data_IF_317341069852
#
_entry.id   IF_317341069852
#
_cell.length_a   1.000
_cell.length_b   1.000
_cell.length_c   1.000
_cell.angle_alpha   90.00
_cell.angle_beta   90.00
_cell.angle_gamma   90.00
#
_symmetry.space_group_name_H-M   'P 1'
#
loop_
_entity.id
_entity.type
_entity.pdbx_description
1 polymer ?
#
# COMPACT_ATOMS: atom_id res chain seq x y z
N UNK A 1 -13.92 -21.69 -2.52
CA UNK A 1 -13.55 -19.97 -2.31
C UNK A 1 -12.04 -19.91 -2.07
N UNK A 2 -11.66 -21.17 -2.05
CA UNK A 2 -9.93 -21.00 -2.13
C UNK A 2 -9.34 -20.32 -3.09
N UNK A 3 -10.07 -20.52 -4.23
CA UNK A 3 -9.30 -20.88 -5.84
C UNK A 3 -9.58 -18.81 -6.27
N UNK A 4 -10.92 -18.27 -5.90
CA UNK A 4 -10.72 -16.65 -5.80
C UNK A 4 -10.04 -15.99 -4.97
N UNK A 5 -9.62 -16.71 -3.91
CA UNK A 5 -8.93 -16.27 -2.90
C UNK A 5 -7.35 -15.89 -3.60
N UNK A 6 -6.95 -17.05 -4.16
CA UNK A 6 -5.56 -16.95 -5.03
C UNK A 6 -5.80 -16.35 -6.17
N UNK A 7 -6.43 -16.18 -6.90
CA UNK A 7 -6.19 -15.61 -8.06
C UNK A 7 -6.43 -14.04 -7.18
N UNK A 8 -6.71 -13.62 -6.65
CA UNK A 8 -6.91 -12.13 -5.70
C UNK A 8 -5.28 -11.70 -5.36
N UNK A 9 -4.74 -12.85 -4.46
CA UNK A 9 -3.65 -12.63 -4.18
C UNK A 9 -2.40 -12.80 -5.11
N UNK A 10 -2.47 -13.40 -6.18
CA UNK A 10 -1.78 -13.32 -7.27
C UNK A 10 -1.88 -12.01 -8.29
N UNK A 11 -2.83 -11.38 -7.97
CA UNK A 11 -3.44 -10.25 -8.58
C UNK A 11 -2.36 -9.10 -7.40
N UNK A 12 -2.59 -9.03 -6.65
CA UNK A 12 -2.17 -8.17 -5.45
C UNK A 12 -0.53 -8.05 -5.32
N UNK A 13 0.11 -9.27 -5.78
CA UNK A 13 1.56 -9.92 -5.90
C UNK A 13 2.38 -8.46 -7.04
N UNK A 14 1.41 -8.85 -7.95
CA UNK A 14 1.72 -8.71 -9.15
C UNK A 14 1.57 -6.54 -9.40
N UNK A 15 0.60 -6.53 -8.89
CA UNK A 15 0.05 -4.86 -8.59
C UNK A 15 1.13 -3.95 -7.73
N UNK A 16 1.22 -4.86 -6.65
CA UNK A 16 2.49 -4.27 -5.50
C UNK A 16 3.26 -3.74 -6.36
N UNK A 17 4.14 -4.92 -7.42
CA UNK A 17 5.86 -4.44 -7.99
C UNK A 17 5.16 -3.39 -8.91
N UNK A 18 4.72 -3.41 -9.54
CA UNK A 18 4.03 -2.37 -10.65
C UNK A 18 3.76 -0.85 -10.11
N UNK A 19 2.70 -0.85 -8.97
CA UNK A 19 2.64 0.09 -8.84
C UNK A 19 4.13 0.85 -7.56
N UNK A 20 4.80 0.24 -7.01
CA UNK A 20 6.13 0.25 -5.95
C UNK A 20 6.63 1.25 -7.47
N UNK A 21 7.40 0.60 -8.51
CA UNK A 21 8.00 0.71 -9.38
C UNK A 21 7.81 2.04 -10.46
N UNK A 22 6.34 1.73 -10.71
CA UNK A 22 5.28 2.88 -11.69
C UNK A 22 5.79 4.22 -10.24
N UNK A 23 5.34 4.24 -9.25
CA UNK A 23 5.37 5.37 -8.22
C UNK A 23 7.03 6.07 -8.24
N UNK A 24 8.00 4.97 -8.01
CA UNK A 24 9.22 5.61 -7.85
C UNK A 24 9.80 6.21 -9.02
N UNK A 25 9.45 5.88 -10.18
CA UNK A 25 10.05 6.51 -11.06
C UNK A 25 9.54 7.73 -11.17
N UNK A 26 7.85 7.65 -11.09
CA UNK A 26 7.28 9.31 -11.57
C UNK A 26 7.33 10.01 -10.75
N UNK A 27 8.13 9.85 -9.05
CA UNK A 27 8.10 10.78 -8.20
C UNK A 27 9.56 11.32 -8.64
N UNK A 28 10.22 10.58 -9.25
CA UNK A 28 11.28 11.59 -10.10
C UNK A 28 11.27 12.79 -10.20
N UNK A 29 12.79 13.59 -10.27
CA UNK A 29 12.76 14.61 -11.24
C UNK A 29 12.74 14.47 -12.91
N UNK A 30 12.57 14.06 -13.70
CA UNK A 30 12.39 14.32 -15.38
C UNK A 30 11.16 14.58 -16.46
N UNK A 31 11.83 15.56 -16.90
CA UNK A 31 10.81 15.80 -17.60
C UNK A 31 10.57 15.05 -18.87
N UNK A 32 9.21 14.90 -19.74
CA UNK A 32 9.03 14.02 -20.65
C UNK A 32 7.51 12.82 -20.62
N UNK A 33 6.82 12.72 -21.54
CA UNK A 33 6.32 11.63 -21.99
C UNK A 33 5.84 10.21 -21.17
N UNK A 34 7.53 9.98 -20.89
CA UNK A 34 7.84 8.94 -20.03
C UNK A 34 7.13 8.89 -18.34
N UNK A 35 7.21 10.26 -18.12
CA UNK A 35 6.85 10.23 -16.13
C UNK A 35 5.54 10.56 -16.43
N UNK A 36 4.80 11.42 -17.69
CA UNK A 36 3.03 11.41 -17.21
C UNK A 36 2.32 9.84 -17.41
N UNK A 37 3.49 9.21 -18.51
CA UNK A 37 2.44 7.80 -18.91
C UNK A 37 2.82 6.84 -17.65
N UNK A 38 3.75 7.04 -17.13
CA UNK A 38 4.15 6.23 -15.58
C UNK A 38 2.87 6.89 -14.49
N UNK A 39 2.88 7.94 -14.30
CA UNK A 39 1.91 8.63 -13.72
C UNK A 39 0.21 7.95 -13.48
N UNK A 40 -0.13 8.16 -14.91
CA UNK A 40 -1.79 7.48 -15.28
C UNK A 40 -1.70 5.70 -15.18
N UNK A 41 -0.42 4.99 -14.81
CA UNK A 41 0.10 3.85 -15.20
C UNK A 41 -0.10 3.67 -13.20
N UNK A 42 0.46 4.31 -12.76
CA UNK A 42 0.38 4.39 -11.44
C UNK A 42 -0.64 4.47 -10.64
N UNK A 43 -1.61 5.52 -11.16
CA UNK A 43 -2.94 6.20 -11.07
C UNK A 43 -3.98 4.73 -10.99
N UNK A 44 -3.97 4.22 -12.40
CA UNK A 44 -4.82 3.16 -12.43
C UNK A 44 -4.36 1.87 -12.25
N UNK A 45 -3.31 1.28 -11.95
CA UNK A 45 -2.57 0.45 -10.69
C UNK A 45 -3.30 0.47 -9.67
N UNK A 46 -2.97 1.62 -8.80
CA UNK A 46 -3.55 1.61 -7.58
C UNK A 46 -5.34 2.13 -7.44
N UNK A 47 -5.87 2.43 -8.56
CA UNK A 47 -7.19 2.12 -8.53
C UNK A 47 -7.49 0.57 -8.83
N UNK A 48 -6.93 -0.36 -9.55
CA UNK A 48 -7.00 -1.93 -9.86
C UNK A 48 -7.05 -2.26 -8.56
N UNK A 49 -5.47 -2.25 -8.05
CA UNK A 49 -5.32 -2.29 -6.78
C UNK A 49 -6.64 -2.46 -5.34
N UNK A 50 -6.97 -0.82 -5.52
CA UNK A 50 -8.00 -0.47 -4.19
C UNK A 50 -9.37 -1.77 -4.68
N UNK A 51 -9.47 -1.56 -6.15
CA UNK A 51 -10.72 -2.57 -6.49
C UNK A 51 -10.46 -4.18 -6.51
N UNK A 52 -9.68 -4.76 -6.15
CA UNK A 52 -9.11 -6.27 -5.61
C UNK A 52 -9.15 -6.19 -4.48
N UNK A 53 -8.64 -5.19 -3.47
CA UNK A 53 -8.83 -4.79 -2.12
C UNK A 53 -10.50 -5.12 -1.71
N UNK A 54 -11.38 -4.40 -2.40
CA UNK A 54 -12.55 -4.19 -2.32
C UNK A 54 -13.24 -5.36 -2.65
N UNK A 55 -12.77 -6.14 -4.08
CA UNK A 55 -13.37 -7.74 -4.07
C UNK A 55 -13.07 -8.46 -2.90
N UNK A 56 -11.96 -8.81 -2.23
CA UNK A 56 -11.77 -9.15 -0.80
C UNK A 56 -12.16 -8.73 0.82
N UNK A 57 -13.72 -8.27 0.31
CA UNK A 57 -14.43 -7.54 1.31
C UNK A 57 -15.16 -8.57 2.00
N UNK A 58 -15.24 -9.39 1.61
CA UNK A 58 -16.34 -10.94 2.05
C UNK A 58 -15.05 -11.46 2.76
N UNK A 59 -13.64 -11.63 2.61
CA UNK A 59 -13.08 -12.51 3.91
C UNK A 59 -12.81 -11.07 5.22
N UNK A 60 -12.96 -9.57 5.16
CA UNK A 60 -12.68 -9.20 5.96
C UNK A 60 -12.97 -7.83 5.98
N UNK A 61 -13.89 -6.94 6.84
CA UNK A 61 -14.63 -5.81 6.47
C UNK A 61 -13.30 -4.59 6.73
N UNK A 62 -11.52 -4.68 6.86
CA UNK A 62 -10.99 -4.06 6.78
C UNK A 62 -9.91 -4.30 5.43
N UNK A 63 -10.35 -5.03 4.22
CA UNK A 63 -10.28 -5.19 2.93
C UNK A 63 -11.26 -3.88 2.53
N UNK A 64 -12.10 -3.73 2.72
CA UNK A 64 -13.32 -2.82 2.25
C UNK A 64 -13.04 -1.04 2.43
N UNK A 65 -12.64 -1.57 4.11
CA UNK A 65 -11.70 0.47 4.18
C UNK A 65 -10.28 0.28 3.29
N UNK A 66 -9.75 -0.28 3.05
CA UNK A 66 -8.39 -0.40 2.84
C UNK A 66 -8.56 -0.28 1.07
N UNK A 67 -9.31 -0.86 0.44
CA UNK A 67 -10.04 -0.53 -0.94
C UNK A 67 -10.50 0.87 -1.13
N UNK A 68 -11.58 1.47 -0.17
CA UNK A 68 -11.75 2.81 -0.07
C UNK A 68 -10.69 3.93 0.35
N UNK A 69 -9.80 3.77 1.14
CA UNK A 69 -8.28 4.71 1.11
C UNK A 69 -7.97 4.60 -0.12
N UNK A 70 -7.48 3.67 -0.82
CA UNK A 70 -6.95 3.53 -2.10
C UNK A 70 -7.50 4.43 -3.07
N UNK A 71 -8.72 4.06 -3.10
CA UNK A 71 -9.48 5.06 -4.03
C UNK A 71 -9.53 6.10 -4.06
N UNK A 72 -9.90 6.61 -2.69
CA UNK A 72 -10.21 8.16 -2.06
C UNK A 72 -8.32 9.09 -2.55
N UNK A 73 -7.50 8.42 -2.09
CA UNK A 73 -5.82 8.56 -2.56
C UNK A 73 -5.86 8.84 -4.35
N UNK A 74 -6.05 7.65 -4.79
CA UNK A 74 -6.03 8.03 -6.65
C UNK A 74 -6.88 8.94 -7.20
N UNK A 75 -8.26 9.34 -6.75
CA UNK A 75 -8.74 10.19 -7.00
C UNK A 75 -8.37 11.89 -6.62
N UNK A 76 -7.51 12.13 -4.89
CA UNK A 76 -6.77 13.52 -4.66
C UNK A 76 -5.81 13.27 -5.92
N UNK A 77 -4.82 12.54 -6.20
CA UNK A 77 -3.88 12.41 -6.97
C UNK A 77 -3.97 13.03 -8.29
N UNK A 78 -5.37 13.12 -8.75
CA UNK A 78 -5.72 13.24 -10.62
C UNK A 78 -6.62 15.38 -9.98
N UNK A 79 -7.23 15.16 -9.37
CA UNK A 79 -7.74 16.13 -8.53
C UNK A 79 -6.85 17.28 -8.28
N UNK A 80 -5.42 16.84 -7.86
CA UNK A 80 -4.39 17.81 -7.29
C UNK A 80 -3.70 17.94 -8.27
N UNK A 81 -3.39 17.01 -9.44
CA UNK A 81 -2.87 17.71 -10.44
C UNK A 81 -3.43 17.96 -11.75
N UNK A 82 -4.79 18.22 -11.66
CA UNK A 82 -5.80 19.21 -12.67
C UNK A 82 -5.43 20.26 -12.00
N UNK A 83 -6.18 20.74 -11.22
CA UNK A 83 -5.82 21.79 -9.85
C UNK A 83 -4.10 22.41 -10.48
N UNK A 84 -3.43 22.14 -10.15
CA UNK A 84 -2.47 22.65 -10.44
C UNK A 84 -2.41 23.13 -12.26
N UNK A 85 -3.11 22.96 -12.86
CA UNK A 85 -3.11 23.77 -14.32
C UNK A 85 -3.83 24.76 -14.18
N UNK A 86 -4.72 24.95 -13.48
CA UNK A 86 -5.60 25.73 -13.70
C UNK A 86 -5.94 27.04 -12.67
N UNK A 87 -5.16 26.86 -11.89
CA UNK A 87 -4.88 27.97 -10.34
C UNK A 87 -3.37 28.43 -10.26
N UNK A 88 -3.54 29.50 -10.09
CA UNK A 88 -2.35 30.21 -9.79
C UNK A 88 -1.94 31.03 -8.60
N UNK A 89 -1.08 30.97 -7.29
CA UNK A 89 -0.62 31.87 -6.45
C UNK A 89 -0.67 30.78 -4.96
N UNK A 90 -0.76 31.91 -4.13
CA UNK A 90 0.13 31.54 -2.72
C UNK A 90 -1.14 30.57 -1.74
N UNK A 91 -2.22 30.75 -2.21
CA UNK A 91 -3.57 29.61 -1.66
C UNK A 91 -3.72 28.36 -1.93
N UNK A 92 -3.29 28.64 -3.37
CA UNK A 92 -3.43 26.81 -4.23
C UNK A 92 -1.79 26.29 -3.46
N UNK A 93 -0.72 26.72 -3.49
CA UNK A 93 0.50 25.96 -2.36
C UNK A 93 -0.54 25.99 -1.03
N UNK A 94 -0.89 26.39 -0.37
CA UNK A 94 -1.30 26.03 1.17
C UNK A 94 -2.46 24.82 1.36
N UNK A 95 -2.80 25.27 0.19
CA UNK A 95 -4.21 24.10 -0.57
C UNK A 95 -3.31 22.87 -0.50
N UNK A 96 -2.69 22.88 -1.51
CA UNK A 96 -1.78 21.95 -2.14
C UNK A 96 -1.36 20.83 -0.93
N UNK A 97 -0.80 21.65 0.27
CA UNK A 97 0.36 21.61 1.21
C UNK A 97 -1.09 20.71 2.11
N UNK A 98 -2.05 21.07 2.71
CA UNK A 98 -3.12 20.67 3.70
C UNK A 98 -3.53 19.35 2.54
N UNK A 99 -3.91 19.51 1.34
CA UNK A 99 -3.99 18.10 0.37
C UNK A 99 -3.31 17.05 0.31
N UNK A 100 -2.09 16.97 0.55
CA UNK A 100 -0.98 15.99 0.85
C UNK A 100 -1.19 15.82 2.29
N UNK A 101 -1.46 16.53 2.94
CA UNK A 101 -1.39 16.19 4.52
C UNK A 101 -2.23 14.92 4.72
N UNK A 102 -3.85 15.42 4.31
CA UNK A 102 -4.94 15.00 4.67
C UNK A 102 -4.22 13.30 3.68
N UNK A 103 -4.10 13.57 2.60
CA UNK A 103 -4.14 12.12 1.48
C UNK A 103 -3.08 11.10 2.38
N UNK A 104 -1.93 11.47 2.71
CA UNK A 104 -0.77 10.97 3.79
C UNK A 104 -1.55 10.40 4.91
N UNK A 105 -2.43 10.63 5.60
CA UNK A 105 -3.72 10.55 6.71
C UNK A 105 -4.10 8.76 6.13
N UNK A 106 -4.98 9.37 4.85
CA UNK A 106 -5.94 8.36 4.24
C UNK A 106 -5.20 7.37 3.75
N UNK A 107 -3.82 7.13 3.11
CA UNK A 107 -2.77 6.20 2.78
C UNK A 107 -2.57 5.13 4.07
N UNK A 108 -1.99 6.40 5.11
CA UNK A 108 -1.51 5.64 6.07
C UNK A 108 -2.45 4.29 7.21
N UNK A 109 -4.18 5.44 6.50
CA UNK A 109 -4.86 4.44 7.02
C UNK A 109 -5.13 3.00 6.82
N UNK A 110 -5.44 3.34 4.96
CA UNK A 110 -5.44 2.50 3.97
C UNK A 110 -4.70 1.42 3.96
N UNK A 111 -3.80 1.59 4.74
CA UNK A 111 -2.34 0.85 4.67
C UNK A 111 -2.66 -0.17 6.04
N UNK A 112 -2.95 0.42 7.34
CA UNK A 112 -2.98 -0.09 8.60
C UNK A 112 -4.23 -0.79 8.40
N UNK A 113 -5.47 -0.82 7.79
CA UNK A 113 -6.19 -1.63 7.36
C UNK A 113 -6.33 -2.71 6.85
N UNK A 114 -4.96 -2.93 5.31
CA UNK A 114 -5.23 -3.50 4.41
C UNK A 114 -3.92 -4.34 5.65
N UNK A 115 -3.11 -3.92 6.50
CA UNK A 115 -2.36 -5.19 7.46
C UNK A 115 -3.28 -5.99 8.26
N UNK A 116 -4.46 -5.43 8.48
CA UNK A 116 -5.38 -6.03 9.70
C UNK A 116 -5.52 -7.23 9.11
N UNK A 117 -6.56 -7.04 7.44
CA UNK A 117 -7.00 -7.81 6.73
C UNK A 117 -6.63 -8.85 6.50
N UNK A 118 -5.42 -8.61 6.27
CA UNK A 118 -4.10 -10.29 6.00
C UNK A 118 -3.80 -10.84 7.14
N UNK A 119 -3.87 -10.29 8.40
CA UNK A 119 -3.90 -11.08 9.27
C UNK A 119 -4.99 -11.47 10.01
N UNK A 120 -6.10 -10.83 10.04
CA UNK A 120 -7.29 -12.27 9.99
C UNK A 120 -7.62 -12.95 8.95
N UNK A 121 -7.82 -12.83 7.34
CA UNK A 121 -7.56 -13.86 6.20
C UNK A 121 -6.22 -14.80 6.90
N UNK A 122 -5.47 -14.69 7.38
CA UNK A 122 -4.34 -15.54 7.69
C UNK A 122 -4.93 -16.30 9.30
N UNK A 123 -5.46 -16.03 9.93
CA UNK A 123 -5.59 -16.38 10.94
C UNK A 123 -5.93 -17.91 11.16
N UNK A 124 -7.06 -17.95 9.96
CA UNK A 124 -7.74 -19.05 9.85
C UNK A 124 -7.23 -20.09 9.41
N UNK A 125 -5.70 -19.83 8.59
CA UNK A 125 -5.09 -20.59 7.84
C UNK A 125 -3.73 -21.29 8.15
N UNK A 126 -3.34 -20.02 8.68
CA UNK A 126 -1.56 -19.89 9.34
C UNK A 126 -1.95 -19.07 10.33
N UNK A 127 -1.15 -19.91 11.61
CA UNK A 127 -1.26 -18.75 12.25
C UNK A 127 -0.08 -18.31 12.41
N UNK A 128 1.03 -18.90 12.35
CA UNK A 128 2.40 -17.60 12.29
C UNK A 128 2.47 -16.78 11.16
N UNK A 129 1.42 -16.87 10.04
CA UNK A 129 1.56 -16.08 8.91
C UNK A 129 1.14 -14.87 9.86
N UNK A 130 -0.18 -15.21 9.87
CA UNK A 130 -1.11 -13.91 10.82
C UNK A 130 -0.10 -12.86 11.76
N UNK A 131 0.42 -13.84 12.78
CA UNK A 131 1.04 -13.14 13.52
C UNK A 131 2.50 -12.56 12.98
N UNK A 132 3.40 -12.89 11.71
CA UNK A 132 3.91 -11.79 10.90
C UNK A 132 3.35 -10.49 10.70
N UNK A 133 2.20 -10.73 9.74
CA UNK A 133 1.65 -10.06 9.65
C UNK A 133 1.04 -8.61 10.42
N UNK A 134 0.60 -9.11 11.60
CA UNK A 134 0.44 -7.86 12.94
C UNK A 134 1.65 -8.10 13.36
N UNK A 135 2.76 -8.24 13.88
CA UNK A 135 4.20 -7.66 13.61
C UNK A 135 4.88 -7.00 12.64
N UNK A 136 4.25 -6.96 11.10
CA UNK A 136 4.59 -6.32 10.28
C UNK A 136 3.59 -4.64 9.92
N UNK A 137 2.41 -4.71 10.65
CA UNK A 137 1.53 -3.77 11.05
C UNK A 137 2.72 -3.02 12.07
N UNK A 138 2.74 -3.50 13.16
CA UNK A 138 3.54 -2.62 14.47
C UNK A 138 5.01 -2.00 13.77
N UNK A 139 5.58 -3.08 13.42
CA UNK A 139 6.70 -2.10 12.94
C UNK A 139 6.49 -0.78 11.91
N UNK A 140 5.43 -1.16 10.76
CA UNK A 140 5.07 -0.22 9.88
C UNK A 140 4.63 1.02 10.44
N UNK A 141 3.81 0.80 11.81
CA UNK A 141 3.45 2.53 12.51
C UNK A 141 4.51 2.93 13.51
N UNK A 142 5.79 2.32 13.91
CA UNK A 142 6.39 2.67 14.58
C UNK A 142 7.81 2.75 13.58
N UNK A 143 7.69 2.52 12.36
CA UNK A 143 9.03 3.48 11.20
C UNK A 143 8.56 4.62 10.83
N UNK A 144 6.83 4.64 10.61
CA UNK A 144 6.30 5.97 10.31
C UNK A 144 6.45 7.15 11.15
N UNK A 145 6.39 6.43 12.53
CA UNK A 145 5.94 7.76 13.86
C UNK A 145 7.39 8.14 13.52
N UNK A 146 8.33 7.01 13.43
CA UNK A 146 10.21 8.01 13.73
C UNK A 146 10.44 8.55 12.61
N UNK A 147 9.84 8.46 11.32
CA UNK A 147 9.89 8.86 9.84
C UNK A 147 9.39 10.66 9.98
N UNK A 148 8.42 10.48 10.63
CA UNK A 148 7.59 11.73 10.93
C UNK A 148 8.33 12.73 12.52
N UNK A 149 8.80 11.86 12.99
CA UNK A 149 9.69 12.96 13.92
C UNK A 149 10.89 13.16 14.12
N UNK A 150 11.64 11.73 13.01
CA UNK A 150 13.07 12.67 12.62
C UNK A 150 12.75 13.75 11.62
N UNK A 151 11.64 13.56 10.68
CA UNK A 151 11.86 15.01 10.11
C UNK A 151 11.54 16.04 10.57
N UNK A 152 10.38 16.10 11.92
CA UNK A 152 10.70 17.64 12.62
C UNK A 152 12.15 17.43 13.24
N UNK A 153 12.95 16.64 13.92
CA UNK A 153 14.09 16.78 14.66
C UNK A 153 14.64 17.22 13.60
N UNK A 154 14.94 17.04 12.42
CA UNK A 154 15.76 17.19 11.39
C UNK A 154 15.80 18.83 11.14
N UNK A 155 14.73 19.07 11.09
CA UNK A 155 14.60 20.80 11.20
C UNK A 155 15.30 21.73 12.47
N UNK A 156 15.58 20.59 13.45
CA UNK A 156 15.67 21.08 14.81
C UNK A 156 17.29 21.17 15.37
N UNK A 157 17.43 19.97 15.09
CA UNK A 157 18.90 19.18 15.23
C UNK A 157 19.57 19.33 14.06
N UNK A 158 19.38 19.71 12.56
CA UNK A 158 19.83 18.89 11.54
C UNK A 158 20.66 17.77 11.33
N UNK A 159 21.62 17.38 11.40
CA UNK A 159 22.43 16.39 11.83
C UNK A 159 21.86 14.87 12.15
N UNK A 160 21.82 15.00 13.46
CA UNK A 160 21.10 13.75 13.97
C UNK A 160 19.57 13.28 13.48
N UNK A 161 18.73 14.76 13.11
CA UNK A 161 17.42 14.64 12.50
C UNK A 161 17.52 13.81 11.20
N UNK A 162 17.79 14.28 10.53
CA UNK A 162 18.52 13.73 9.00
C UNK A 162 18.71 12.10 9.28
N UNK A 163 19.44 11.64 10.06
CA UNK A 163 20.13 10.19 10.07
C UNK A 163 18.87 9.20 10.65
N UNK A 164 18.07 10.07 11.81
CA UNK A 164 17.01 9.17 12.23
C UNK A 164 15.63 9.05 10.92
N UNK A 165 15.45 9.96 10.06
CA UNK A 165 14.49 10.17 9.26
C UNK A 165 14.93 9.28 8.45
N UNK A 166 16.37 9.11 7.71
CA UNK A 166 16.79 8.01 6.68
C UNK A 166 16.81 6.62 7.52
N UNK A 167 17.33 6.40 8.69
CA UNK A 167 17.04 5.21 9.43
C UNK A 167 15.30 4.47 8.93
N UNK A 168 14.58 5.58 9.38
CA UNK A 168 12.99 4.89 9.36
C UNK A 168 12.32 5.13 7.86
N UNK A 169 13.17 6.02 6.55
CA UNK A 169 12.76 5.64 5.71
C UNK A 169 13.34 3.86 4.84
N UNK A 170 14.73 3.75 5.33
CA UNK A 170 15.39 2.52 4.70
C UNK A 170 14.09 1.26 5.40
N UNK A 171 13.84 1.35 7.16
CA UNK A 171 13.23 0.51 7.61
C UNK A 171 11.89 0.88 6.91
N UNK A 172 10.90 1.55 6.32
CA UNK A 172 9.92 1.37 5.86
C UNK A 172 10.04 0.72 4.46
N UNK A 173 11.20 1.02 3.94
CA UNK A 173 11.35 -0.07 2.81
C UNK A 173 11.71 -1.45 2.26
N UNK A 174 12.23 -1.51 3.97
CA UNK A 174 12.50 -3.10 4.32
C UNK A 174 10.58 -3.53 4.52
N UNK A 175 10.04 -2.65 5.17
CA UNK A 175 8.82 -3.26 5.69
C UNK A 175 7.79 -3.52 4.11
N UNK A 176 8.32 -2.78 3.38
CA UNK A 176 7.85 -2.61 1.74
C UNK A 176 7.64 -4.22 1.15
N UNK A 177 9.18 -4.71 1.21
CA UNK A 177 9.76 -5.55 0.71
C UNK A 177 8.75 -6.61 1.34
N UNK A 178 8.73 -6.59 2.73
CA UNK A 178 8.24 -7.73 3.05
C UNK A 178 6.58 -7.59 3.13
N UNK A 179 5.95 -7.09 2.93
CA UNK A 179 5.00 -7.19 2.49
C UNK A 179 4.24 -7.77 1.29
N UNK A 180 5.48 -7.67 0.53
CA UNK A 180 5.14 -8.22 -0.78
C UNK A 180 5.85 -9.70 -1.27
N UNK A 181 6.16 -10.27 -0.14
CA UNK A 181 6.67 -11.58 0.16
C UNK A 181 6.05 -12.24 0.37
N UNK A 182 5.04 -11.57 1.35
CA UNK A 182 4.17 -11.73 2.19
C UNK A 182 2.49 -11.91 2.02
N UNK A 183 2.39 -11.13 0.84
CA UNK A 183 1.45 -11.36 -0.42
C UNK A 183 1.78 -12.57 -1.35
N UNK A 184 2.81 -12.81 -1.81
CA UNK A 184 3.49 -14.00 -2.39
C UNK A 184 3.10 -14.85 -1.63
N UNK A 185 3.61 -15.42 -0.15
CA UNK A 185 3.08 -16.45 0.32
C UNK A 185 1.73 -17.21 0.53
N UNK A 186 0.85 -16.01 0.73
CA UNK A 186 -0.51 -15.99 0.69
C UNK A 186 -1.27 -16.77 -0.61
N UNK A 187 -0.77 -16.00 -1.52
CA UNK A 187 -0.97 -16.82 -2.72
C UNK A 187 -0.74 -18.13 -2.88
N UNK A 188 0.84 -18.66 -2.26
CA UNK A 188 0.96 -20.37 -2.18
C UNK A 188 -0.26 -20.90 -1.44
N UNK A 189 -0.09 -20.44 0.11
CA UNK A 189 -0.80 -20.84 0.63
C UNK A 189 -2.89 -21.20 0.02
N UNK A 190 -3.22 -20.19 -0.36
CA UNK A 190 -4.07 -20.49 -1.13
C UNK A 190 -4.19 -21.73 -2.38
N UNK A 191 -3.32 -21.76 -3.22
CA UNK A 191 -2.96 -22.70 -4.11
C UNK A 191 -3.20 -24.37 -3.21
N UNK A 192 -2.21 -23.85 -2.65
CA UNK A 192 -1.95 -25.74 -2.56
C UNK A 192 -3.12 -25.76 -1.34
N UNK A 193 -4.35 -25.35 -0.95
CA UNK A 193 -5.96 -25.61 -0.25
C UNK A 193 -6.35 -25.91 -1.33
N UNK A 194 -6.51 -25.03 -2.38
CA UNK A 194 -7.42 -25.52 -3.64
C UNK A 194 -7.01 -27.16 -4.25
N UNK A 195 -5.86 -27.45 -4.24
CA UNK A 195 -5.04 -28.71 -4.88
C UNK A 195 -5.70 -30.10 -3.99
N UNK A 196 -5.89 -29.88 -2.48
CA UNK A 196 -6.37 -30.16 -1.77
C UNK A 196 -7.73 -30.70 -1.59
N UNK A 197 -8.59 -29.59 -1.94
CA UNK A 197 -10.10 -29.32 -2.22
C UNK A 197 -10.54 -30.54 -3.76
N UNK A 198 -9.38 -29.65 -4.48
CA UNK A 198 -9.87 -30.52 -5.97
C UNK A 198 -9.35 -32.58 -5.79
N UNK A 199 -8.07 -32.81 -4.76
CA UNK A 199 -8.17 -33.82 -4.74
C UNK A 199 -9.29 -35.10 -3.92
N UNK A 200 -9.67 -34.10 -3.24
CA UNK A 200 -11.01 -35.20 -2.12
C UNK A 200 -12.00 -35.11 -2.97
N UNK A 201 -12.93 -34.11 -4.37
CA UNK A 201 -13.68 -34.34 -5.02
C UNK A 201 -13.72 -35.45 -5.78
N UNK A 202 -12.32 -36.52 -6.27
CA UNK A 202 -11.98 -37.31 -7.03
C UNK A 202 -11.67 -38.65 -6.17
N UNK A 203 -11.81 -38.98 -5.43
CA UNK A 203 -11.77 -39.69 -4.61
C UNK A 203 -13.20 -40.54 -4.03
N UNK A 204 -14.10 -40.14 -4.75
CA UNK A 204 -15.51 -40.58 -4.09
C UNK A 204 -15.96 -40.82 -5.93
#
# INVERSE_FOLDING_TARGET
MSEISGKCYQSLFWLLIICTVARTISNGEGDGMLYTLLWFVNVLATAVYGAVLLKMEHFSAHFRMAGLCKAASASVGIVSSAASYFLDGSLLVTLIILVVIVSAVVDIAGEYQEFAGHSEFARDRDVILSEKWLRLRQWYVGMLAGFAVGTVCSALLFLPGVIAMLACGIGLVVVSILKIVYVYRMAGLCQDRSREEGAYDHDF
#
